data_IF_947690436401
#
_entry.id   IF_947690436401
#
_cell.length_a   1.000
_cell.length_b   1.000
_cell.length_c   1.000
_cell.angle_alpha   90.00
_cell.angle_beta   90.00
_cell.angle_gamma   90.00
#
_symmetry.space_group_name_H-M   'P 1'
#
loop_
_entity.id
_entity.type
_entity.pdbx_description
1 polymer ?
#
# COMPACT_ATOMS: atom_id res chain seq x y z
N UNK A 1 -12.52 -0.44 28.22
CA UNK A 1 -13.46 -0.24 27.27
C UNK A 1 -13.96 -1.33 26.09
N UNK A 2 -15.37 -1.84 26.25
CA UNK A 2 -15.60 -2.88 25.47
C UNK A 2 -15.41 -2.38 24.04
N UNK A 3 -14.44 -2.86 23.03
CA UNK A 3 -14.91 -2.20 21.85
C UNK A 3 -15.84 -3.18 21.43
N UNK A 4 -16.77 -2.54 20.45
CA UNK A 4 -18.28 -3.14 20.60
C UNK A 4 -17.70 -4.58 18.59
N UNK A 5 -18.40 -5.14 18.63
CA UNK A 5 -17.86 -5.98 17.93
C UNK A 5 -18.29 -5.26 16.42
N UNK A 6 -19.50 -4.20 16.05
CA UNK A 6 -18.93 -3.16 15.06
C UNK A 6 -17.96 -2.94 14.85
N UNK A 7 -17.39 -2.04 15.56
CA UNK A 7 -15.78 -1.30 15.60
C UNK A 7 -14.74 -2.55 14.81
N UNK A 8 -14.66 -3.78 15.30
CA UNK A 8 -13.70 -4.68 14.97
C UNK A 8 -14.09 -4.94 13.92
N UNK A 9 -15.65 -4.97 13.15
CA UNK A 9 -15.75 -5.40 11.74
C UNK A 9 -15.21 -4.23 10.77
N UNK A 10 -16.20 -3.06 11.19
CA UNK A 10 -15.42 -1.69 10.53
C UNK A 10 -14.03 -1.64 10.23
N UNK A 11 -12.97 -1.45 11.25
CA UNK A 11 -11.98 -2.10 11.17
C UNK A 11 -11.01 -3.27 10.04
N UNK A 12 -11.48 -4.22 10.05
CA UNK A 12 -11.39 -5.37 9.18
C UNK A 12 -11.49 -5.07 7.90
N UNK A 13 -12.90 -4.44 7.62
CA UNK A 13 -13.41 -4.18 6.43
C UNK A 13 -12.30 -2.80 5.57
N UNK A 14 -12.43 -1.67 7.00
CA UNK A 14 -10.80 -1.11 5.91
C UNK A 14 -9.54 -1.47 5.75
N UNK A 15 -9.08 -2.35 6.84
CA UNK A 15 -7.87 -2.71 6.37
C UNK A 15 -7.58 -3.75 5.04
N UNK A 16 -8.95 -4.39 4.70
CA UNK A 16 -8.77 -5.42 3.24
C UNK A 16 -9.21 -4.69 2.22
N UNK A 17 -10.02 -3.30 2.36
CA UNK A 17 -10.61 -2.21 1.80
C UNK A 17 -8.91 -1.71 1.13
N UNK A 18 -8.27 -1.42 2.06
CA UNK A 18 -6.87 -0.76 2.15
C UNK A 18 -5.50 -1.38 1.02
N UNK A 19 -5.53 -2.72 1.56
CA UNK A 19 -4.74 -3.94 0.58
C UNK A 19 -5.23 -4.02 -0.75
N UNK A 20 -6.68 -3.95 -0.69
CA UNK A 20 -7.07 -4.47 -2.41
C UNK A 20 -7.01 -2.62 -3.50
N UNK A 21 -7.14 -1.71 -2.61
CA UNK A 21 -6.66 -0.71 -3.14
C UNK A 21 -5.17 -0.32 -3.44
N UNK A 22 -4.60 -0.63 -2.41
CA UNK A 22 -3.20 -0.52 -3.01
C UNK A 22 -2.67 -1.50 -4.06
N UNK A 23 -3.35 -3.01 -4.69
CA UNK A 23 -2.95 -3.16 -5.15
C UNK A 23 -3.22 -3.19 -6.61
N UNK A 24 -4.65 -2.73 -6.34
CA UNK A 24 -5.18 -1.95 -7.70
C UNK A 24 -3.64 -0.37 -8.23
N UNK A 25 -3.72 0.45 -7.34
CA UNK A 25 -2.71 1.23 -8.01
C UNK A 25 -1.51 1.09 -8.08
N UNK A 26 -0.79 -0.17 -7.92
CA UNK A 26 0.22 -1.29 -8.13
C UNK A 26 -0.07 -1.30 -9.28
N UNK A 27 -1.08 -1.86 -9.71
CA UNK A 27 -1.34 -2.81 -11.07
C UNK A 27 -1.53 -1.62 -12.03
N UNK A 28 -1.84 -0.50 -11.61
CA UNK A 28 -2.12 0.89 -12.69
C UNK A 28 -0.83 1.59 -12.50
N UNK A 29 -0.25 1.66 -11.57
CA UNK A 29 1.63 2.06 -12.00
C UNK A 29 2.14 1.36 -13.00
N UNK A 30 2.31 0.22 -12.56
CA UNK A 30 2.83 -0.56 -13.70
C UNK A 30 2.10 -0.75 -14.94
N UNK A 31 1.21 -0.88 -14.97
CA UNK A 31 0.40 -0.79 -16.36
C UNK A 31 0.87 0.69 -17.73
N UNK A 32 1.02 1.56 -16.62
CA UNK A 32 1.46 3.12 -17.16
C UNK A 32 2.61 2.84 -17.29
N UNK A 33 3.55 2.59 -16.82
CA UNK A 33 5.50 2.17 -17.39
C UNK A 33 5.14 1.56 -18.31
N UNK A 34 4.45 -0.07 -18.29
CA UNK A 34 4.76 -0.74 -19.48
C UNK A 34 4.28 0.27 -21.06
N UNK A 35 3.11 0.62 -21.01
CA UNK A 35 2.31 1.68 -22.33
C UNK A 35 3.63 3.20 -22.48
N UNK A 36 3.79 3.73 -21.44
CA UNK A 36 4.68 4.83 -21.88
C UNK A 36 5.94 3.96 -22.28
N UNK A 37 6.42 2.94 -21.87
CA UNK A 37 8.05 2.60 -22.06
C UNK A 37 7.71 1.94 -23.73
N UNK A 38 6.75 1.14 -24.20
CA UNK A 38 6.51 0.86 -25.43
C UNK A 38 6.16 1.84 -26.32
N UNK A 39 6.13 3.00 -26.16
CA UNK A 39 5.38 4.10 -26.87
C UNK A 39 6.53 5.12 -27.01
N UNK A 40 7.65 5.33 -26.09
CA UNK A 40 8.40 6.58 -25.89
C UNK A 40 9.82 5.86 -25.81
N UNK A 41 9.93 4.47 -25.62
CA UNK A 41 11.43 3.57 -25.50
C UNK A 41 11.92 4.44 -24.33
N UNK A 42 11.76 4.84 -23.24
CA UNK A 42 12.68 5.53 -22.39
C UNK A 42 11.40 5.25 -21.23
N UNK A 43 12.65 4.54 -20.57
CA UNK A 43 11.69 4.79 -19.22
C UNK A 43 11.34 5.77 -17.83
N UNK A 44 10.48 6.42 -17.86
CA UNK A 44 9.97 7.45 -17.02
C UNK A 44 10.43 7.46 -15.79
N UNK A 45 11.61 7.85 -15.40
CA UNK A 45 12.30 8.06 -14.34
C UNK A 45 11.10 8.37 -12.81
N UNK A 46 10.59 9.41 -13.22
CA UNK A 46 9.68 10.23 -11.96
C UNK A 46 8.51 8.89 -11.64
N UNK A 47 7.99 8.23 -12.79
CA UNK A 47 6.76 7.54 -12.44
C UNK A 47 7.51 6.23 -11.93
N UNK A 48 8.29 5.80 -12.55
CA UNK A 48 9.20 4.83 -11.64
C UNK A 48 9.77 5.08 -9.70
N UNK A 49 10.38 6.39 -9.92
CA UNK A 49 10.60 6.62 -8.60
C UNK A 49 9.24 6.59 -8.06
N UNK A 50 8.15 7.24 -7.83
CA UNK A 50 6.83 7.30 -7.61
C UNK A 50 6.25 6.37 -6.67
N UNK A 51 6.39 5.31 -7.65
CA UNK A 51 6.14 3.48 -7.93
C UNK A 51 6.92 2.93 -6.29
N UNK A 52 8.05 3.41 -6.41
CA UNK A 52 9.17 2.72 -5.27
C UNK A 52 8.66 3.23 -4.04
N UNK A 53 8.65 4.69 -4.32
CA UNK A 53 8.35 5.22 -2.63
C UNK A 53 7.50 4.90 -2.23
N UNK A 54 6.16 4.65 -3.30
CA UNK A 54 4.75 4.40 -2.67
C UNK A 54 5.21 2.70 -1.94
N UNK A 55 5.31 1.73 -2.63
CA UNK A 55 6.20 0.54 -1.98
C UNK A 55 6.36 1.00 -0.93
N UNK A 56 7.98 1.60 -0.61
CA UNK A 56 8.74 1.76 0.26
C UNK A 56 8.25 2.27 1.94
N UNK A 57 7.05 3.29 1.56
CA UNK A 57 6.11 3.86 2.53
C UNK A 57 5.26 2.90 3.12
N UNK A 58 4.43 2.28 2.34
CA UNK A 58 3.54 1.16 2.29
C UNK A 58 4.44 0.35 3.15
N UNK A 59 5.56 -0.59 2.87
CA UNK A 59 5.80 -1.59 3.69
C UNK A 59 6.64 -0.95 4.95
N UNK A 60 7.06 0.18 4.87
CA UNK A 60 7.70 0.90 6.10
C UNK A 60 6.27 1.14 7.09
N UNK A 61 5.32 1.62 6.67
CA UNK A 61 4.36 1.65 7.63
C UNK A 61 3.56 0.43 8.31
N UNK A 62 3.75 -0.63 7.35
CA UNK A 62 3.67 -2.14 7.87
C UNK A 62 4.42 -2.38 8.97
N UNK A 63 5.61 -2.68 9.07
CA UNK A 63 6.45 -3.06 9.65
C UNK A 63 6.43 -2.16 10.71
N UNK A 64 6.06 -0.85 10.63
CA UNK A 64 6.61 0.28 12.06
C UNK A 64 5.33 -0.55 12.67
N UNK A 65 3.83 0.08 12.26
CA UNK A 65 3.06 -0.49 13.12
C UNK A 65 2.90 -1.79 13.51
N UNK A 66 3.04 -3.11 12.62
CA UNK A 66 3.17 -4.05 13.22
C UNK A 66 4.17 -4.30 14.28
N UNK A 67 5.27 -3.16 14.37
CA UNK A 67 6.24 -3.73 15.74
C UNK A 67 5.66 -2.87 17.21
N UNK A 68 4.93 -2.06 16.57
CA UNK A 68 4.13 -1.17 17.77
C UNK A 68 3.30 -1.76 18.55
N UNK A 69 2.61 -2.78 17.80
CA UNK A 69 1.26 -3.37 18.46
C UNK A 69 2.41 -4.52 18.97
N UNK A 70 2.99 -5.23 18.34
CA UNK A 70 4.19 -6.49 19.29
C UNK A 70 4.98 -5.90 20.56
N UNK A 71 5.68 -4.81 20.26
CA UNK A 71 6.14 -4.16 21.71
C UNK A 71 4.90 -3.64 22.55
N UNK A 72 4.15 -3.35 22.76
CA UNK A 72 2.37 -3.21 23.38
C UNK A 72 2.09 -3.99 24.26
N UNK A 73 2.04 -5.63 23.55
CA UNK A 73 1.67 -6.78 24.03
C UNK A 73 2.69 -7.20 25.17
N UNK A 74 3.80 -6.82 25.85
CA UNK A 74 4.86 -7.38 26.69
C UNK A 74 4.45 -6.11 27.60
#
# INVERSE_FOLDING_TARGET
MKLNKADEMEMYINFKSMRLSWVFVNVALVTWLAVTFIKTGELPFILFMITCFQNMIFFGCKLYITRQISSNEK
#
